data_IF_213531285683
#
_entry.id   IF_213531285683
#
_cell.length_a   1.000
_cell.length_b   1.000
_cell.length_c   1.000
_cell.angle_alpha   90.00
_cell.angle_beta   90.00
_cell.angle_gamma   90.00
#
_symmetry.space_group_name_H-M   'P 1'
#
loop_
_entity.id
_entity.type
_entity.pdbx_description
1 polymer ?
#
# COMPACT_ATOMS: atom_id res chain seq x y z
N UNK A 1 5.99 10.60 8.23
CA UNK A 1 5.96 11.52 6.84
C UNK A 1 6.38 10.37 6.10
N UNK A 2 5.39 10.20 4.81
CA UNK A 2 5.47 9.29 4.06
C UNK A 2 5.69 9.84 2.83
N UNK A 3 6.90 10.18 2.41
CA UNK A 3 7.56 10.89 1.01
C UNK A 3 7.19 9.57 0.12
N UNK A 4 6.73 9.93 -0.94
CA UNK A 4 7.05 8.96 -2.19
C UNK A 4 7.53 9.88 -3.45
N UNK A 5 9.52 9.26 -3.20
CA UNK A 5 10.19 9.50 -4.23
C UNK A 5 9.87 8.70 -5.37
N UNK A 6 9.58 9.98 -6.48
CA UNK A 6 9.51 9.41 -7.90
C UNK A 6 11.25 8.49 -8.89
N UNK A 7 10.81 7.64 -9.18
CA UNK A 7 12.05 6.49 -9.71
C UNK A 7 11.89 7.26 -11.35
N UNK A 8 13.65 7.55 -10.95
CA UNK A 8 13.75 7.91 -12.27
C UNK A 8 13.79 7.67 -13.91
N UNK A 9 12.52 8.08 -14.43
CA UNK A 9 12.52 8.41 -15.68
C UNK A 9 11.41 9.35 -16.30
N UNK A 10 11.59 10.34 -15.64
CA UNK A 10 10.65 11.71 -16.00
C UNK A 10 11.51 12.88 -16.65
N UNK A 11 11.82 13.60 -17.18
CA UNK A 11 12.54 14.53 -17.97
C UNK A 11 12.53 15.61 -17.01
N UNK A 12 13.94 15.69 -16.59
CA UNK A 12 14.49 16.32 -15.41
C UNK A 12 14.82 18.13 -16.04
N UNK A 13 13.58 18.45 -15.53
CA UNK A 13 13.76 20.69 -15.19
C UNK A 13 14.88 20.83 -14.36
N UNK A 14 15.66 21.48 -14.50
CA UNK A 14 16.59 22.07 -13.83
C UNK A 14 16.36 22.97 -13.24
N UNK A 15 15.79 23.25 -12.11
CA UNK A 15 15.25 24.06 -11.27
C UNK A 15 14.90 23.47 -9.46
N UNK A 16 15.77 23.47 -8.54
CA UNK A 16 15.73 22.80 -7.80
C UNK A 16 14.52 22.83 -6.69
N UNK A 17 13.63 22.22 -6.92
CA UNK A 17 12.68 21.95 -5.85
C UNK A 17 12.48 20.54 -5.55
N UNK A 18 12.83 19.80 -4.08
CA UNK A 18 11.78 18.33 -4.27
C UNK A 18 10.88 18.24 -4.83
N UNK A 19 10.50 17.87 -6.32
CA UNK A 19 9.17 17.65 -6.91
C UNK A 19 8.85 16.35 -5.85
N UNK A 20 8.50 15.88 -4.47
CA UNK A 20 7.98 15.37 -4.07
C UNK A 20 6.09 15.17 -4.20
N UNK A 21 5.65 13.96 -4.41
CA UNK A 21 4.56 13.56 -4.30
C UNK A 21 3.88 12.91 -2.72
N UNK A 22 2.84 13.81 -2.60
CA UNK A 22 2.12 13.69 -0.81
C UNK A 22 1.15 12.33 -1.13
N UNK A 23 0.98 11.25 -0.67
CA UNK A 23 -0.30 11.17 -0.03
C UNK A 23 -0.73 11.39 0.88
N UNK A 24 -2.51 11.85 0.28
CA UNK A 24 -3.32 12.42 1.65
C UNK A 24 -3.52 10.96 2.61
N UNK A 25 -3.35 11.46 4.00
CA UNK A 25 -3.81 10.39 5.35
C UNK A 25 -4.53 11.24 6.68
N UNK A 26 -4.66 10.16 7.06
CA UNK A 26 -5.84 10.42 8.12
C UNK A 26 -5.68 9.64 8.93
N UNK A 27 -5.89 9.78 10.53
CA UNK A 27 -5.44 8.82 11.44
C UNK A 27 -6.66 8.39 11.21
N UNK A 28 -6.64 6.77 11.90
CA UNK A 28 -7.40 5.90 12.27
C UNK A 28 -7.35 5.61 14.04
N UNK A 29 -8.32 6.08 14.91
CA UNK A 29 -7.96 5.61 16.18
C UNK A 29 -8.70 4.24 17.01
N UNK A 30 -7.59 3.26 17.36
CA UNK A 30 -8.29 2.60 17.81
C UNK A 30 -8.59 2.51 19.38
N UNK A 31 -9.85 2.18 19.70
CA UNK A 31 -10.21 1.92 20.96
C UNK A 31 -9.34 0.40 21.74
N UNK A 32 -9.47 -0.40 20.80
CA UNK A 32 -8.15 -1.72 21.73
C UNK A 32 -7.09 -1.94 20.80
N UNK A 33 -6.05 -2.57 21.55
CA UNK A 33 -4.76 -2.82 20.69
C UNK A 33 -3.90 -2.43 20.75
N UNK A 34 -2.33 -3.02 20.39
CA UNK A 34 -1.12 -2.38 20.86
C UNK A 34 -0.85 -0.90 19.95
N UNK A 35 -0.95 -1.03 18.71
CA UNK A 35 -1.21 0.39 18.14
C UNK A 35 -2.45 1.24 18.44
N UNK A 36 -2.40 2.22 18.98
CA UNK A 36 -3.58 2.90 19.14
C UNK A 36 -4.25 3.93 18.31
N UNK A 37 -3.04 4.41 17.58
CA UNK A 37 -3.68 4.75 15.87
C UNK A 37 -2.61 4.36 14.48
N UNK A 38 -3.72 4.15 13.61
CA UNK A 38 -2.58 3.90 12.32
C UNK A 38 -3.49 5.23 12.13
N UNK A 39 -2.25 5.39 10.67
CA UNK A 39 -2.18 6.29 9.74
C UNK A 39 -2.70 5.57 8.31
N UNK A 40 -3.97 5.86 8.01
CA UNK A 40 -4.85 6.04 6.41
C UNK A 40 -3.82 6.46 5.65
N UNK A 41 -3.26 5.99 4.36
CA UNK A 41 -3.02 6.59 3.13
C UNK A 41 -4.22 6.20 2.00
N UNK A 42 -4.48 7.61 1.23
CA UNK A 42 -5.05 7.22 0.00
C UNK A 42 -4.69 7.28 -0.99
N UNK A 43 -4.37 6.40 -1.76
CA UNK A 43 -3.60 6.13 -2.88
C UNK A 43 -4.02 6.55 -4.17
N UNK A 44 -6.02 6.14 -3.97
CA UNK A 44 -6.27 6.38 -5.74
C UNK A 44 -6.80 8.49 -5.48
N UNK A 45 -6.37 9.22 -4.72
CA UNK A 45 -6.37 10.56 -4.50
C UNK A 45 -5.53 11.00 -6.10
N UNK A 46 -6.06 12.01 -6.42
CA UNK A 46 -5.72 12.32 -7.75
C UNK A 46 -5.86 13.85 -7.81
N UNK A 47 -5.09 14.59 -8.36
CA UNK A 47 -5.41 15.82 -8.71
C UNK A 47 -5.58 15.50 -10.75
N UNK A 48 -6.26 16.71 -10.71
CA UNK A 48 -6.88 16.77 -12.20
C UNK A 48 -6.02 17.21 -13.12
N UNK A 49 -6.01 15.67 -14.16
CA UNK A 49 -5.24 15.80 -15.24
C UNK A 49 -3.62 14.93 -14.89
N UNK A 50 -4.23 14.87 -13.81
CA UNK A 50 -2.75 13.62 -13.29
C UNK A 50 -2.77 12.42 -12.83
N UNK A 51 -2.35 11.02 -13.28
CA UNK A 51 -2.55 10.34 -12.17
C UNK A 51 -2.72 9.79 -10.87
N UNK A 52 -3.36 9.09 -10.60
CA UNK A 52 -3.39 8.66 -8.86
C UNK A 52 -2.28 7.53 -8.71
N UNK A 53 -1.90 7.71 -7.56
CA UNK A 53 -0.70 6.78 -7.32
C UNK A 53 -0.64 5.10 -7.77
N UNK A 54 -2.01 4.40 -7.40
CA UNK A 54 -2.30 3.28 -7.68
C UNK A 54 -2.26 2.97 -9.10
N UNK A 55 -2.41 3.79 -10.05
CA UNK A 55 -2.10 3.81 -11.48
C UNK A 55 -0.99 4.21 -11.83
N UNK A 56 -0.27 4.18 -10.92
CA UNK A 56 1.66 4.49 -11.72
C UNK A 56 2.15 3.32 -11.18
N UNK A 57 1.84 2.61 -10.71
CA UNK A 57 2.20 1.51 -9.98
C UNK A 57 2.02 0.21 -11.06
N UNK A 58 3.10 -0.65 -10.94
CA UNK A 58 3.32 -2.01 -12.04
C UNK A 58 2.29 -2.90 -11.17
N UNK A 59 1.59 -3.84 -11.73
CA UNK A 59 0.62 -4.67 -11.53
C UNK A 59 1.52 -6.04 -11.21
N UNK A 60 0.97 -6.45 -9.79
CA UNK A 60 1.59 -7.78 -9.71
C UNK A 60 1.05 -8.74 -9.84
N UNK A 61 1.43 -10.12 -9.69
CA UNK A 61 1.01 -11.36 -9.99
C UNK A 61 -0.60 -11.34 -9.45
N UNK A 62 -1.46 -11.22 -10.36
CA UNK A 62 -3.47 -11.78 -10.35
C UNK A 62 -3.11 -13.03 -9.21
N UNK A 63 -3.43 -12.40 -7.77
CA UNK A 63 -3.98 -13.61 -6.60
C UNK A 63 -5.14 -14.21 -6.69
N UNK A 64 -6.54 -13.72 -7.72
CA UNK A 64 -7.62 -14.12 -7.50
C UNK A 64 -7.70 -15.79 -8.02
N UNK A 65 -6.41 -16.40 -8.81
CA UNK A 65 -6.66 -17.42 -9.11
C UNK A 65 -6.69 -18.58 -8.04
N UNK A 66 -5.95 -17.82 -6.37
CA UNK A 66 -6.09 -18.20 -5.39
C UNK A 66 -7.42 -18.52 -4.76
N UNK A 67 -8.22 -18.01 -4.78
CA UNK A 67 -9.80 -18.03 -4.44
C UNK A 67 -10.34 -19.20 -3.94
N UNK A 68 -10.05 -19.96 -4.82
CA UNK A 68 -10.65 -21.42 -4.53
C UNK A 68 -9.87 -22.33 -3.33
N UNK A 69 -8.45 -21.96 -3.36
CA UNK A 69 -8.07 -22.61 -2.65
C UNK A 69 -8.03 -22.02 -0.96
N UNK A 70 -8.11 -20.83 -0.78
CA UNK A 70 -9.41 -19.94 1.00
C UNK A 70 -10.36 -21.19 0.71
N UNK A 71 -11.29 -21.25 -0.24
CA UNK A 71 -12.74 -21.62 -0.34
C UNK A 71 -12.28 -23.10 0.82
N UNK A 72 -11.27 -23.75 0.41
CA UNK A 72 -10.83 -25.20 0.57
C UNK A 72 -10.55 -24.83 2.28
N UNK A 73 -9.57 -23.83 2.30
CA UNK A 73 -9.37 -23.52 3.89
C UNK A 73 -10.56 -23.76 5.02
N UNK A 74 -11.43 -23.17 4.22
CA UNK A 74 -12.94 -22.97 5.10
C UNK A 74 -13.11 -24.38 5.33
N UNK A 75 -13.40 -24.99 4.55
CA UNK A 75 -14.00 -26.74 4.77
C UNK A 75 -13.11 -27.50 5.46
N UNK A 76 -12.23 -27.24 6.04
CA UNK A 76 -12.03 -28.13 6.73
C UNK A 76 -11.76 -27.87 8.32
N UNK A 77 -11.97 -28.77 9.65
CA UNK A 77 -12.32 -28.67 10.79
C UNK A 77 -11.23 -27.83 11.46
N UNK A 78 -9.77 -27.71 10.81
CA UNK A 78 -8.43 -27.08 11.48
C UNK A 78 -8.19 -26.47 10.43
N UNK A 79 -7.68 -24.86 10.83
CA UNK A 79 -7.40 -24.26 9.97
C UNK A 79 -6.30 -23.51 10.71
N UNK A 80 -4.57 -23.82 10.19
CA UNK A 80 -3.71 -22.87 10.98
C UNK A 80 -3.33 -21.61 10.19
N UNK A 81 -3.08 -20.26 10.92
CA UNK A 81 -2.79 -19.15 10.59
C UNK A 81 -1.26 -18.72 11.12
N UNK A 82 -0.38 -18.37 9.97
CA UNK A 82 0.50 -17.72 10.65
C UNK A 82 1.35 -16.40 10.23
N UNK A 83 0.86 -15.08 11.22
CA UNK A 83 1.65 -14.22 11.74
C UNK A 83 3.18 -14.32 10.59
N UNK A 84 3.33 -13.75 9.50
CA UNK A 84 4.54 -13.46 8.65
C UNK A 84 5.21 -11.84 9.17
N UNK A 85 5.31 -11.90 10.22
CA UNK A 85 5.78 -10.61 10.66
C UNK A 85 7.29 -9.76 10.27
N UNK A 86 7.21 -8.77 10.14
CA UNK A 86 8.68 -8.12 9.85
C UNK A 86 9.56 -7.85 8.59
N UNK A 87 10.55 -9.00 8.54
CA UNK A 87 11.44 -9.62 8.15
C UNK A 87 10.96 -10.24 6.36
N UNK A 88 9.59 -10.28 6.15
CA UNK A 88 9.11 -10.22 4.78
C UNK A 88 9.17 -9.25 4.31
N UNK A 89 8.53 -7.79 4.81
CA UNK A 89 8.09 -6.74 4.28
C UNK A 89 8.93 -5.27 4.60
N UNK A 90 9.66 -5.41 5.29
CA UNK A 90 10.41 -4.06 6.03
C UNK A 90 12.03 -4.94 5.85
N UNK A 91 12.38 -3.99 4.34
CA UNK A 91 14.37 -4.00 4.62
C UNK A 91 14.52 -2.43 4.84
#
# INVERSE_FOLDING_TARGET
MGIISITENDPVDSSSHLHGHYLPHRPVVKQHGTTKIRPVFNASARQVGHPSFNQCLESGPNLLELIPNLLRFIEHKYGIVADIEKKAFYK
#
